data_IF_573490126386
#
_entry.id   IF_573490126386
#
_cell.length_a   1.000
_cell.length_b   1.000
_cell.length_c   1.000
_cell.angle_alpha   90.00
_cell.angle_beta   90.00
_cell.angle_gamma   90.00
#
_symmetry.space_group_name_H-M   'P 1'
#
loop_
_entity.id
_entity.type
_entity.pdbx_description
1 polymer ?
#
# COMPACT_ATOMS: atom_id res chain seq x y z
N UNK A 1 -43.90 -27.08 90.15
CA UNK A 1 -42.91 -26.56 89.00
C UNK A 1 -43.68 -26.44 87.87
N UNK A 2 -44.44 -25.40 87.56
CA UNK A 2 -45.02 -25.38 86.57
C UNK A 2 -45.38 -23.96 86.03
N UNK A 3 -44.16 -23.12 86.34
CA UNK A 3 -43.87 -22.02 85.54
C UNK A 3 -42.97 -21.80 84.44
N UNK A 4 -42.16 -23.15 84.37
CA UNK A 4 -40.96 -23.33 83.37
C UNK A 4 -41.83 -23.44 81.72
N UNK A 5 -42.63 -24.46 81.65
CA UNK A 5 -43.42 -24.53 80.18
C UNK A 5 -44.07 -23.31 79.28
N UNK A 6 -44.25 -21.95 79.79
CA UNK A 6 -44.90 -21.09 79.24
C UNK A 6 -43.87 -19.78 78.51
N UNK A 7 -42.70 -19.55 78.54
CA UNK A 7 -41.69 -18.95 78.59
C UNK A 7 -40.76 -19.98 76.91
N UNK A 8 -40.97 -20.72 77.31
CA UNK A 8 -40.38 -21.58 75.85
C UNK A 8 -41.00 -22.04 74.70
N UNK A 9 -42.29 -21.94 74.90
CA UNK A 9 -43.17 -22.18 73.83
C UNK A 9 -43.30 -20.61 73.03
N UNK A 10 -43.23 -19.72 74.11
CA UNK A 10 -43.27 -18.10 73.05
C UNK A 10 -42.04 -17.97 71.93
N UNK A 11 -40.93 -18.77 72.41
CA UNK A 11 -39.67 -18.74 71.77
C UNK A 11 -39.51 -18.97 70.65
N UNK A 12 -40.13 -20.87 70.53
CA UNK A 12 -40.20 -21.65 69.48
C UNK A 12 -40.98 -21.15 68.38
N UNK A 13 -42.48 -20.54 69.02
CA UNK A 13 -43.71 -20.04 68.10
C UNK A 13 -43.42 -18.83 67.30
N UNK A 14 -42.50 -17.87 68.18
CA UNK A 14 -42.05 -16.48 67.62
C UNK A 14 -40.72 -16.91 66.33
N UNK A 15 -40.08 -17.83 66.56
CA UNK A 15 -39.19 -18.31 65.65
C UNK A 15 -39.52 -18.62 64.23
N UNK A 16 -40.54 -19.65 64.51
CA UNK A 16 -42.15 -20.48 63.38
C UNK A 16 -42.50 -19.39 62.56
N UNK A 17 -43.19 -18.08 63.15
CA UNK A 17 -43.27 -17.37 62.69
C UNK A 17 -42.81 -16.52 61.43
N UNK A 18 -41.63 -16.16 61.93
CA UNK A 18 -40.48 -14.90 61.26
C UNK A 18 -39.99 -16.40 60.12
N UNK A 19 -39.84 -17.65 60.43
CA UNK A 19 -39.20 -18.14 59.26
C UNK A 19 -40.50 -19.06 58.01
N UNK A 20 -42.06 -18.76 58.43
CA UNK A 20 -42.70 -18.90 57.86
C UNK A 20 -42.98 -17.17 56.79
N UNK A 21 -43.11 -16.92 57.37
CA UNK A 21 -43.07 -15.13 56.93
C UNK A 21 -41.66 -15.17 55.91
N UNK A 22 -40.79 -15.22 56.39
CA UNK A 22 -39.86 -15.27 55.32
C UNK A 22 -39.94 -16.44 54.18
N UNK A 23 -40.36 -17.44 54.68
CA UNK A 23 -40.78 -18.61 53.21
C UNK A 23 -41.61 -17.99 52.76
N UNK A 24 -42.78 -17.45 52.87
CA UNK A 24 -43.94 -16.95 52.24
C UNK A 24 -43.27 -15.61 51.32
N UNK A 25 -43.10 -15.10 51.94
CA UNK A 25 -41.79 -13.72 51.34
C UNK A 25 -41.13 -13.44 50.00
N UNK A 26 -40.39 -14.79 50.32
CA UNK A 26 -39.58 -15.52 49.56
C UNK A 26 -40.33 -15.91 48.16
N UNK A 27 -40.97 -16.70 48.44
CA UNK A 27 -42.00 -17.50 47.90
C UNK A 27 -42.66 -16.50 46.75
N UNK A 28 -43.42 -15.39 47.65
CA UNK A 28 -44.00 -14.44 46.51
C UNK A 28 -42.93 -13.56 45.70
N UNK A 29 -41.63 -13.00 46.50
CA UNK A 29 -40.20 -12.62 45.28
C UNK A 29 -40.47 -13.52 44.30
N UNK A 30 -40.27 -14.53 44.53
CA UNK A 30 -40.10 -15.59 43.17
C UNK A 30 -41.23 -15.78 42.50
N UNK A 31 -42.68 -15.74 42.86
CA UNK A 31 -43.72 -15.40 41.85
C UNK A 31 -43.80 -14.49 40.83
N UNK A 32 -43.41 -13.35 41.35
CA UNK A 32 -43.22 -11.69 40.61
C UNK A 32 -42.13 -11.39 39.95
N UNK A 33 -41.06 -12.34 40.01
CA UNK A 33 -39.95 -12.35 39.32
C UNK A 33 -40.17 -13.40 38.21
N UNK A 34 -41.20 -14.71 37.88
CA UNK A 34 -41.62 -15.33 37.10
C UNK A 34 -42.84 -15.05 36.64
N UNK A 35 -43.25 -13.95 36.68
CA UNK A 35 -44.28 -12.94 35.76
C UNK A 35 -43.43 -11.81 35.21
N UNK A 36 -42.24 -11.07 35.29
CA UNK A 36 -41.82 -10.07 35.00
C UNK A 36 -41.05 -10.84 33.52
N UNK A 37 -41.78 -10.12 32.75
CA UNK A 37 -41.44 -9.99 30.76
C UNK A 37 -39.72 -9.57 31.03
N UNK A 38 -39.52 -8.57 31.95
CA UNK A 38 -37.63 -8.52 31.75
C UNK A 38 -37.17 -8.80 32.68
N UNK A 39 -36.34 -9.43 32.66
CA UNK A 39 -35.30 -9.64 34.06
C UNK A 39 -34.76 -8.35 34.11
N UNK A 40 -34.22 -7.21 32.96
CA UNK A 40 -33.36 -5.96 33.06
C UNK A 40 -34.40 -4.76 33.38
N UNK A 41 -33.86 -4.08 34.54
CA UNK A 41 -34.92 -3.20 34.86
C UNK A 41 -34.87 -2.21 33.85
N UNK A 42 -36.12 -0.79 33.41
CA UNK A 42 -36.23 -0.42 32.61
C UNK A 42 -35.82 0.83 32.61
N UNK A 43 -35.07 2.02 32.50
CA UNK A 43 -34.61 3.16 32.40
C UNK A 43 -35.95 3.86 33.04
N UNK A 44 -36.88 3.89 33.41
CA UNK A 44 -37.88 4.96 34.20
C UNK A 44 -37.96 4.26 35.57
N UNK A 45 -37.36 2.44 35.89
CA UNK A 45 -36.94 2.43 37.34
C UNK A 45 -35.31 2.58 37.85
N UNK A 46 -34.68 2.47 37.00
CA UNK A 46 -33.32 2.90 37.20
C UNK A 46 -33.10 4.41 38.29
N UNK A 47 -33.81 5.15 37.90
CA UNK A 47 -34.30 6.77 38.35
C UNK A 47 -34.67 6.56 39.42
N UNK A 48 -35.34 5.52 40.01
CA UNK A 48 -35.39 5.42 41.50
C UNK A 48 -34.98 4.73 42.41
N UNK A 49 -33.27 3.93 41.94
CA UNK A 49 -32.68 3.61 42.18
C UNK A 49 -31.81 3.60 43.54
N UNK A 50 -32.12 5.10 43.56
CA UNK A 50 -31.47 5.79 44.43
C UNK A 50 -32.02 5.99 45.72
N UNK A 51 -33.43 6.11 45.78
CA UNK A 51 -34.62 6.09 46.86
C UNK A 51 -34.66 4.30 47.73
N UNK A 52 -34.14 3.37 47.36
CA UNK A 52 -34.09 2.10 47.85
C UNK A 52 -32.68 1.80 48.20
N UNK A 53 -31.69 2.62 47.67
CA UNK A 53 -30.02 2.20 48.01
C UNK A 53 -29.62 2.63 49.72
N UNK A 54 -29.02 1.80 50.75
CA UNK A 54 -28.62 2.44 51.44
C UNK A 54 -27.39 2.75 51.14
N UNK A 55 -26.89 3.56 51.93
CA UNK A 55 -25.27 4.32 52.01
C UNK A 55 -24.52 3.45 51.48
N UNK A 56 -23.83 2.67 52.02
CA UNK A 56 -22.79 1.73 51.59
C UNK A 56 -23.20 0.70 50.27
N UNK A 57 -24.51 0.48 49.82
CA UNK A 57 -24.71 0.08 48.34
C UNK A 57 -24.75 1.75 47.53
N UNK A 58 -24.74 2.58 48.16
CA UNK A 58 -24.54 3.65 46.97
C UNK A 58 -23.44 3.82 46.80
N UNK A 59 -22.30 3.77 47.99
CA UNK A 59 -20.37 4.05 47.72
C UNK A 59 -20.41 2.51 46.76
N UNK A 60 -20.64 1.48 47.09
CA UNK A 60 -19.91 0.17 46.46
C UNK A 60 -20.40 0.78 44.73
N UNK A 61 -21.61 0.85 44.74
CA UNK A 61 -21.91 1.12 42.75
C UNK A 61 -21.54 2.26 42.57
N UNK A 62 -21.09 3.25 42.96
CA UNK A 62 -20.07 4.52 42.97
C UNK A 62 -18.97 3.93 42.21
N UNK A 63 -18.30 3.19 43.52
CA UNK A 63 -17.04 2.97 43.23
C UNK A 63 -16.79 1.45 41.88
N UNK A 64 -18.07 0.60 41.95
CA UNK A 64 -18.03 0.06 41.06
C UNK A 64 -18.42 0.72 39.63
N UNK A 65 -19.29 1.78 39.40
CA UNK A 65 -19.52 1.98 38.15
C UNK A 65 -17.73 3.04 37.67
N UNK A 66 -17.27 3.85 38.22
CA UNK A 66 -15.99 4.14 38.30
C UNK A 66 -14.90 3.58 38.04
N UNK A 67 -14.99 2.55 38.48
CA UNK A 67 -14.00 1.21 38.11
C UNK A 67 -14.17 0.36 36.25
N UNK A 68 -15.40 0.78 36.00
CA UNK A 68 -16.14 0.34 34.80
C UNK A 68 -15.60 1.27 33.73
N UNK A 69 -16.08 2.73 34.20
CA UNK A 69 -15.82 3.62 33.37
C UNK A 69 -14.21 3.73 32.98
N UNK A 70 -13.20 3.27 33.75
CA UNK A 70 -12.14 3.53 33.66
C UNK A 70 -11.61 2.29 33.04
N UNK A 71 -12.65 1.17 33.52
CA UNK A 71 -11.81 -0.16 32.65
C UNK A 71 -12.28 0.30 30.89
N UNK A 72 -13.57 0.77 30.64
CA UNK A 72 -14.05 1.12 29.24
C UNK A 72 -13.06 1.81 28.59
N UNK A 73 -12.48 3.11 29.40
CA UNK A 73 -11.59 4.10 28.32
C UNK A 73 -10.20 3.23 28.12
N UNK A 74 -9.71 2.79 29.12
CA UNK A 74 -8.64 1.93 29.47
C UNK A 74 -8.44 0.75 27.52
N UNK A 75 -9.83 0.09 27.63
CA UNK A 75 -10.06 -0.63 26.83
C UNK A 75 -10.36 -0.39 25.55
N UNK A 76 -10.99 1.30 25.73
CA UNK A 76 -11.05 1.88 24.15
C UNK A 76 -9.92 2.71 23.87
N UNK A 77 -8.94 2.60 24.59
CA UNK A 77 -7.77 3.51 24.65
C UNK A 77 -6.74 2.33 23.50
N UNK A 78 -6.94 1.27 24.68
CA UNK A 78 -6.08 -0.35 24.01
C UNK A 78 -6.44 -0.45 22.82
N UNK A 79 -7.63 -0.47 22.34
CA UNK A 79 -8.29 -0.58 21.14
C UNK A 79 -8.09 0.37 20.18
N UNK A 80 -8.26 1.36 20.49
CA UNK A 80 -7.66 2.81 19.38
C UNK A 80 -6.09 2.37 18.93
N UNK A 81 -5.13 1.94 20.05
CA UNK A 81 -3.87 2.27 19.83
C UNK A 81 -3.24 0.88 19.51
N UNK A 82 -4.21 -0.26 19.30
CA UNK A 82 -3.95 -1.92 18.44
C UNK A 82 -4.38 -1.56 16.95
N UNK A 83 -5.15 -0.87 16.81
CA UNK A 83 -6.05 -0.62 15.33
C UNK A 83 -5.69 0.93 15.04
N UNK A 84 -4.82 1.84 15.28
CA UNK A 84 -4.09 2.66 14.60
C UNK A 84 -2.93 2.28 13.31
N UNK A 85 -3.75 2.03 12.29
CA UNK A 85 -2.65 1.97 11.06
C UNK A 85 -2.31 3.72 10.21
N UNK A 86 -0.85 3.68 10.69
CA UNK A 86 -0.56 5.14 9.93
C UNK A 86 -0.54 4.38 9.14
N UNK A 87 -1.63 5.35 8.11
CA UNK A 87 -1.74 5.42 6.44
C UNK A 87 -0.89 7.07 5.94
N UNK A 88 0.06 6.17 5.03
CA UNK A 88 0.45 7.57 4.18
C UNK A 88 -0.64 8.63 3.57
N UNK A 89 -0.28 9.86 3.95
CA UNK A 89 -1.39 10.89 3.33
C UNK A 89 -1.07 11.07 1.72
N UNK A 90 -1.97 11.08 0.95
CA UNK A 90 -1.89 10.77 -0.76
C UNK A 90 -1.77 12.56 -0.99
N UNK A 91 -0.91 13.15 -1.30
CA UNK A 91 -0.55 14.83 -1.57
C UNK A 91 0.82 15.08 -1.30
N UNK A 92 1.03 16.41 -1.68
CA UNK A 92 2.07 16.84 -1.66
C UNK A 92 2.38 17.33 -2.71
N UNK A 93 3.95 18.13 -2.42
CA UNK A 93 4.77 18.19 -3.21
C UNK A 93 6.03 18.50 -2.79
N UNK A 94 7.11 17.69 -3.85
CA UNK A 94 8.48 17.82 -3.43
C UNK A 94 9.21 18.21 -4.56
N UNK A 95 10.42 19.41 -4.30
CA UNK A 95 10.99 20.20 -4.46
C UNK A 95 12.38 19.65 -4.93
N UNK A 96 13.26 19.46 -5.33
CA UNK A 96 14.60 19.29 -5.41
C UNK A 96 15.62 20.33 -6.45
N UNK A 97 16.48 20.65 -6.04
CA UNK A 97 17.04 21.48 -6.18
C UNK A 97 18.30 20.66 -7.53
N UNK A 98 18.66 20.55 -8.37
CA UNK A 98 19.71 20.09 -9.26
C UNK A 98 20.38 20.65 -9.88
N UNK A 99 22.40 20.14 -9.86
CA UNK A 99 22.84 21.03 -10.54
C UNK A 99 23.47 20.24 -12.19
N UNK A 100 22.56 21.26 -12.78
CA UNK A 100 22.98 20.46 -14.16
C UNK A 100 21.53 21.04 -14.96
N UNK A 101 20.75 20.45 -16.25
CA UNK A 101 19.55 20.90 -17.06
C UNK A 101 19.21 19.65 -17.45
N UNK A 102 18.14 19.01 -17.67
CA UNK A 102 17.86 18.05 -18.57
C UNK A 102 17.71 18.74 -20.18
N UNK A 103 18.40 17.42 -20.90
CA UNK A 103 18.59 18.03 -21.98
C UNK A 103 18.01 16.29 -22.98
N UNK A 104 17.89 15.10 -22.61
CA UNK A 104 17.38 13.97 -23.21
C UNK A 104 16.88 13.09 -22.02
N UNK A 105 15.80 13.74 -21.45
CA UNK A 105 14.85 12.84 -20.72
C UNK A 105 14.40 11.33 -21.28
N UNK A 106 15.55 9.96 -22.05
CA UNK A 106 15.31 9.34 -22.92
C UNK A 106 16.00 8.35 -22.32
N UNK A 107 16.09 6.81 -21.95
CA UNK A 107 16.72 6.02 -21.73
C UNK A 107 17.96 5.26 -22.80
N UNK A 108 17.57 5.61 -24.06
CA UNK A 108 18.30 5.39 -24.99
C UNK A 108 19.51 6.54 -24.30
N UNK A 109 19.72 7.23 -23.99
CA UNK A 109 20.82 8.74 -23.83
C UNK A 109 21.11 8.86 -22.46
N UNK A 110 20.48 9.05 -21.75
CA UNK A 110 20.09 9.34 -20.47
C UNK A 110 21.81 9.39 -19.53
N UNK A 111 22.33 7.98 -20.20
CA UNK A 111 23.53 7.76 -19.20
C UNK A 111 24.75 8.92 -19.33
N UNK A 112 24.36 9.53 -20.43
CA UNK A 112 25.55 10.85 -20.82
C UNK A 112 25.19 12.03 -19.38
N UNK A 113 24.37 11.92 -18.66
CA UNK A 113 23.79 12.90 -17.60
C UNK A 113 23.05 12.51 -16.91
N UNK A 114 23.63 12.63 -15.54
CA UNK A 114 22.92 12.47 -14.05
C UNK A 114 21.48 12.68 -14.58
N UNK A 115 21.29 14.11 -14.19
CA UNK A 115 19.72 14.92 -13.99
C UNK A 115 18.49 13.88 -15.18
N UNK A 116 19.28 13.51 -16.28
CA UNK A 116 18.29 12.85 -17.32
C UNK A 116 18.04 11.40 -16.93
N UNK A 117 19.07 10.63 -16.23
CA UNK A 117 18.93 9.57 -15.83
C UNK A 117 18.29 9.39 -14.55
N UNK A 118 17.80 10.14 -13.42
CA UNK A 118 16.86 10.10 -12.43
C UNK A 118 15.87 10.92 -13.15
N UNK A 119 15.48 11.76 -13.85
CA UNK A 119 14.23 11.67 -14.56
C UNK A 119 13.87 10.45 -15.32
N UNK A 120 14.71 9.76 -16.05
CA UNK A 120 13.95 8.90 -16.27
C UNK A 120 13.85 7.61 -15.88
N UNK A 121 14.51 7.55 -15.16
CA UNK A 121 14.42 6.39 -14.10
C UNK A 121 12.42 6.39 -12.80
N UNK A 122 12.52 7.78 -12.78
CA UNK A 122 11.33 8.06 -12.54
C UNK A 122 9.34 8.11 -13.55
N UNK A 123 10.06 8.03 -14.93
CA UNK A 123 9.67 7.92 -16.03
C UNK A 123 9.06 7.23 -16.73
N UNK A 124 10.06 5.73 -16.99
CA UNK A 124 10.51 5.48 -17.68
C UNK A 124 10.07 3.93 -16.93
N UNK A 125 9.58 2.82 -16.90
CA UNK A 125 9.47 1.57 -16.34
C UNK A 125 10.60 0.55 -16.79
N UNK A 126 11.29 -0.40 -16.01
CA UNK A 126 12.32 -1.35 -16.86
C UNK A 126 12.09 -2.76 -16.87
N UNK A 127 12.41 -3.58 -16.89
CA UNK A 127 12.53 -4.87 -17.58
C UNK A 127 13.08 -5.31 -15.70
N UNK A 128 13.65 -5.01 -15.01
CA UNK A 128 14.27 -5.20 -13.71
C UNK A 128 14.85 -4.04 -13.04
N UNK A 129 14.72 -3.58 -11.74
CA UNK A 129 15.11 -2.41 -10.98
C UNK A 129 15.79 -3.34 -9.54
N UNK A 130 16.23 -2.17 -9.23
CA UNK A 130 16.69 -2.45 -7.46
C UNK A 130 15.90 -1.49 -6.72
N UNK A 131 15.76 -2.76 -5.46
CA UNK A 131 15.31 -2.48 -4.61
C UNK A 131 15.45 -1.36 -3.48
N UNK A 132 15.05 -1.37 -2.27
CA UNK A 132 15.85 -0.63 -1.30
C UNK A 132 16.77 -1.36 -0.58
N UNK A 133 17.23 -2.16 -0.88
CA UNK A 133 18.59 -3.23 -0.15
C UNK A 133 19.53 -3.32 -1.32
N UNK A 134 19.31 -2.77 -2.33
CA UNK A 134 19.82 -2.75 -3.95
C UNK A 134 20.09 -4.00 -4.95
N UNK A 135 18.67 -5.11 -3.85
CA UNK A 135 19.23 -6.19 -4.86
C UNK A 135 17.87 -6.44 -6.15
N UNK A 136 18.37 -7.08 -7.36
CA UNK A 136 17.98 -6.72 -8.48
C UNK A 136 16.19 -7.78 -8.12
N UNK A 137 15.12 -7.35 -9.04
CA UNK A 137 14.07 -7.49 -8.58
C UNK A 137 13.77 -7.53 -9.87
N UNK A 138 12.10 -8.32 -10.46
CA UNK A 138 11.46 -7.36 -11.82
C UNK A 138 10.56 -6.68 -11.32
N UNK A 139 10.84 -5.64 -12.34
CA UNK A 139 9.59 -4.17 -12.47
C UNK A 139 8.52 -4.68 -13.72
N UNK A 140 8.92 -4.62 -14.90
CA UNK A 140 7.80 -5.32 -15.86
C UNK A 140 7.99 -6.59 -16.13
N UNK A 141 8.47 -7.88 -15.46
CA UNK A 141 8.78 -8.86 -15.54
C UNK A 141 8.45 -9.19 -14.21
N UNK A 142 6.76 -10.39 -14.59
CA UNK A 142 6.56 -10.99 -13.54
C UNK A 142 7.25 -12.20 -13.40
N UNK A 143 8.12 -12.96 -14.12
CA UNK A 143 8.84 -14.16 -13.99
C UNK A 143 9.59 -14.27 -15.22
N UNK A 144 10.74 -15.15 -14.56
CA UNK A 144 11.67 -15.33 -15.60
C UNK A 144 12.49 -16.74 -15.37
N UNK A 145 12.73 -17.93 -16.31
CA UNK A 145 13.26 -18.82 -16.59
C UNK A 145 14.87 -18.87 -17.85
N UNK A 146 15.82 -19.40 -17.00
CA UNK A 146 17.02 -19.08 -17.23
C UNK A 146 17.15 -20.85 -18.33
N UNK A 147 17.51 -20.84 -19.47
CA UNK A 147 18.01 -22.41 -19.93
C UNK A 147 19.55 -22.23 -21.05
N UNK A 148 19.33 -23.09 -21.31
CA UNK A 148 20.85 -23.44 -22.73
C UNK A 148 22.10 -23.43 -21.70
N UNK A 149 22.57 -23.59 -20.47
CA UNK A 149 23.28 -23.34 -19.60
C UNK A 149 23.61 -21.85 -19.90
N UNK A 150 22.69 -21.03 -19.38
CA UNK A 150 22.65 -19.30 -18.80
C UNK A 150 22.77 -18.83 -20.09
N UNK A 151 22.15 -19.38 -21.47
CA UNK A 151 22.92 -18.37 -22.24
C UNK A 151 21.45 -17.97 -23.00
N UNK A 152 20.01 -18.58 -22.58
CA UNK A 152 18.45 -18.10 -23.11
C UNK A 152 17.74 -17.70 -21.67
N UNK A 153 17.39 -16.02 -22.11
CA UNK A 153 16.16 -15.99 -20.93
C UNK A 153 15.29 -15.81 -21.36
N UNK A 154 13.79 -16.20 -21.38
CA UNK A 154 12.27 -16.41 -21.27
C UNK A 154 12.14 -15.36 -20.38
N UNK A 155 11.59 -14.31 -20.51
CA UNK A 155 10.91 -13.05 -19.52
C UNK A 155 8.75 -13.51 -19.94
N UNK A 156 8.57 -13.67 -18.77
CA UNK A 156 6.97 -12.97 -18.99
C UNK A 156 6.74 -12.13 -18.28
N UNK A 157 6.42 -10.68 -19.27
CA UNK A 157 6.12 -9.62 -19.14
C UNK A 157 4.76 -9.41 -18.10
N UNK A 158 4.08 -8.55 -17.46
CA UNK A 158 3.25 -8.01 -17.40
C UNK A 158 2.16 -7.35 -18.05
N UNK A 159 0.79 -7.77 -18.16
CA UNK A 159 -0.44 -7.35 -18.64
C UNK A 159 -1.23 -6.32 -18.79
N UNK A 160 -0.71 -6.23 -17.44
CA UNK A 160 -1.79 -5.15 -16.43
C UNK A 160 -1.37 -3.51 -16.97
N UNK A 161 0.11 -2.78 -17.60
CA UNK A 161 0.97 -1.90 -17.95
C UNK A 161 0.43 -1.49 -18.84
N UNK A 162 0.12 -0.22 -18.51
CA UNK A 162 -0.22 1.08 -19.75
C UNK A 162 1.11 2.01 -19.50
N UNK A 163 1.08 2.90 -20.76
CA UNK A 163 1.81 3.84 -20.88
C UNK A 163 1.57 5.47 -20.41
N UNK A 164 1.85 6.59 -20.35
CA UNK A 164 1.19 7.46 -19.84
C UNK A 164 -0.11 8.27 -20.94
N UNK A 165 -0.06 7.67 -22.33
CA UNK A 165 -0.72 7.53 -23.34
C UNK A 165 -2.28 6.66 -23.06
N UNK A 166 -2.13 5.90 -22.13
CA UNK A 166 -3.02 5.13 -22.08
C UNK A 166 -3.41 3.57 -23.27
N UNK A 167 -1.98 3.53 -23.83
CA UNK A 167 -1.84 2.65 -24.50
C UNK A 167 -0.87 1.30 -23.53
N UNK A 168 -1.22 -0.04 -24.11
CA UNK A 168 -0.76 -1.27 -23.62
C UNK A 168 0.96 -1.32 -23.80
N UNK A 169 1.66 -1.63 -22.85
CA UNK A 169 2.93 -1.40 -23.21
C UNK A 169 2.99 -3.48 -23.13
N UNK A 170 3.69 -3.75 -24.44
CA UNK A 170 3.94 -5.11 -25.01
C UNK A 170 5.07 -5.43 -25.10
N UNK A 171 5.41 -7.35 -25.91
CA UNK A 171 6.94 -7.54 -25.86
C UNK A 171 7.40 -6.66 -27.45
N UNK A 172 6.89 -5.98 -27.71
CA UNK A 172 6.28 -5.03 -29.53
C UNK A 172 7.68 -3.73 -28.47
N UNK A 173 7.38 -3.27 -27.27
CA UNK A 173 8.27 -1.85 -26.42
C UNK A 173 9.49 -2.81 -26.74
N UNK A 174 9.89 -3.53 -26.10
CA UNK A 174 11.21 -3.87 -25.69
C UNK A 174 11.94 -4.76 -26.48
N UNK A 175 11.17 -5.17 -27.82
CA UNK A 175 12.09 -5.54 -28.92
C UNK A 175 12.73 -4.23 -29.41
N UNK A 176 11.54 -3.02 -29.68
CA UNK A 176 12.17 -1.93 -30.61
C UNK A 176 13.04 -1.52 -29.84
N UNK A 177 13.02 -1.30 -28.32
CA UNK A 177 14.06 -0.42 -27.14
C UNK A 177 15.62 -1.25 -27.59
N UNK A 178 15.35 -2.40 -27.51
CA UNK A 178 16.94 -2.88 -27.71
C UNK A 178 17.15 -3.08 -28.96
N UNK A 179 16.72 -3.08 -30.12
CA UNK A 179 17.09 -2.87 -31.24
C UNK A 179 17.32 -1.67 -31.10
N UNK A 180 16.66 -0.58 -30.86
CA UNK A 180 17.32 0.42 -31.01
C UNK A 180 18.17 0.98 -30.83
N UNK A 181 18.73 0.46 -29.37
CA UNK A 181 20.14 0.27 -28.29
C UNK A 181 20.97 -0.02 -29.66
N UNK A 182 20.88 -0.95 -30.42
CA UNK A 182 21.93 -1.88 -31.19
C UNK A 182 22.01 -1.08 -32.52
N UNK A 183 20.80 -0.77 -33.06
CA UNK A 183 21.20 0.63 -34.27
C UNK A 183 21.92 1.65 -34.29
N UNK A 184 22.97 1.47 -35.05
CA UNK A 184 24.55 2.89 -35.09
C UNK A 184 23.62 4.37 -35.09
N UNK A 185 22.05 4.51 -35.98
CA UNK A 185 21.93 5.13 -36.63
C UNK A 185 21.28 5.65 -34.99
N UNK A 186 20.81 5.28 -33.86
CA UNK A 186 20.39 5.94 -33.16
C UNK A 186 21.67 6.69 -31.99
N UNK A 187 22.76 6.24 -32.30
CA UNK A 187 23.62 6.42 -31.70
C UNK A 187 23.54 6.66 -29.94
N UNK A 188 23.30 5.28 -29.35
CA UNK A 188 22.69 4.86 -27.67
C UNK A 188 24.71 4.80 -27.57
N UNK A 189 25.03 5.48 -26.26
CA UNK A 189 26.14 5.05 -25.85
C UNK A 189 26.30 3.50 -25.31
N UNK A 190 24.55 3.14 -24.93
CA UNK A 190 24.47 1.51 -24.66
C UNK A 190 24.52 0.06 -25.72
N UNK A 191 24.83 0.98 -26.67
CA UNK A 191 25.18 0.07 -27.96
C UNK A 191 26.06 -1.29 -27.76
N UNK A 192 27.53 -1.03 -26.90
CA UNK A 192 27.81 -1.79 -27.46
C UNK A 192 28.14 -2.84 -26.25
N UNK A 193 26.97 -2.69 -25.03
CA UNK A 193 26.73 -3.48 -24.51
C UNK A 193 25.72 -4.65 -24.52
N UNK A 194 24.73 -4.21 -25.72
CA UNK A 194 23.37 -4.93 -26.17
C UNK A 194 24.01 -5.54 -27.71
N UNK A 195 25.52 -5.24 -28.32
CA UNK A 195 25.86 -4.97 -29.42
C UNK A 195 25.53 -7.25 -30.07
N UNK A 196 25.56 -7.62 -29.10
CA UNK A 196 25.60 -9.19 -29.21
C UNK A 196 24.55 -10.14 -28.52
N UNK A 197 23.72 -9.42 -28.46
CA UNK A 197 22.34 -9.83 -27.69
C UNK A 197 21.73 -9.82 -28.49
N UNK A 198 20.56 -11.39 -28.72
CA UNK A 198 19.77 -11.60 -29.49
C UNK A 198 18.37 -11.51 -28.60
N UNK A 199 17.20 -11.09 -29.77
CA UNK A 199 16.30 -10.85 -28.89
C UNK A 199 14.96 -11.17 -29.90
N UNK A 200 14.40 -12.38 -29.10
CA UNK A 200 12.82 -12.15 -30.07
C UNK A 200 11.99 -12.40 -29.15
N UNK A 201 10.28 -12.34 -30.39
CA UNK A 201 9.19 -11.77 -29.70
C UNK A 201 8.86 -13.71 -29.57
N UNK A 202 8.03 -14.48 -28.43
CA UNK A 202 7.82 -15.43 -28.58
C UNK A 202 6.22 -15.54 -27.94
N UNK A 203 5.32 -14.09 -27.76
CA UNK A 203 4.21 -14.05 -27.29
C UNK A 203 3.64 -12.63 -27.27
N UNK A 204 2.77 -12.52 -26.94
CA UNK A 204 2.62 -10.70 -26.86
C UNK A 204 2.80 -10.12 -25.48
N UNK A 205 3.24 -11.17 -24.58
CA UNK A 205 3.73 -10.23 -23.13
C UNK A 205 5.19 -11.32 -22.82
N UNK A 206 5.37 -11.99 -24.07
CA UNK A 206 6.74 -12.70 -23.65
C UNK A 206 8.05 -12.51 -24.88
N UNK A 207 9.28 -12.20 -23.95
CA UNK A 207 10.53 -12.29 -24.95
C UNK A 207 11.55 -13.30 -24.88
N UNK A 208 12.38 -13.40 -25.69
CA UNK A 208 13.57 -14.78 -25.27
C UNK A 208 14.44 -13.88 -25.47
N UNK A 209 15.39 -13.58 -24.89
CA UNK A 209 16.53 -13.83 -24.95
C UNK A 209 17.62 -14.55 -25.36
N UNK A 210 18.49 -14.29 -26.30
CA UNK A 210 19.89 -14.79 -26.53
C UNK A 210 20.99 -14.64 -26.46
N UNK A 211 22.02 -15.15 -25.85
CA UNK A 211 23.25 -14.65 -25.56
C UNK A 211 24.52 -15.74 -25.57
N UNK A 212 25.54 -15.05 -27.00
CA UNK A 212 26.45 -16.01 -27.37
C UNK A 212 27.36 -16.58 -26.39
N UNK A 213 27.60 -16.41 -25.16
CA UNK A 213 28.13 -16.84 -23.57
C UNK A 213 27.24 -16.21 -22.66
N UNK A 214 27.72 -17.21 -21.34
CA UNK A 214 27.18 -16.75 -20.31
C UNK A 214 27.30 -15.99 -20.00
N UNK A 215 26.57 -14.36 -19.03
CA UNK A 215 27.04 -13.14 -19.07
C UNK A 215 26.18 -12.53 -17.83
N UNK A 216 26.98 -12.71 -16.52
CA UNK A 216 26.76 -12.96 -15.06
C UNK A 216 25.93 -11.66 -15.07
N UNK A 217 25.90 -10.30 -15.49
CA UNK A 217 25.56 -9.27 -15.06
C UNK A 217 24.24 -9.19 -16.32
N UNK A 218 23.79 -10.09 -16.81
CA UNK A 218 23.42 -9.92 -18.46
C UNK A 218 21.64 -9.34 -17.41
N UNK A 219 21.22 -9.53 -16.67
CA UNK A 219 19.60 -9.15 -15.96
C UNK A 219 19.72 -8.07 -15.54
N UNK A 220 21.12 -7.13 -15.29
CA UNK A 220 21.61 -5.99 -14.66
C UNK A 220 21.39 -4.99 -15.45
N UNK A 221 22.11 -5.25 -17.20
CA UNK A 221 21.77 -4.47 -18.53
C UNK A 221 20.04 -4.05 -18.52
N UNK A 222 19.22 -4.94 -17.99
CA UNK A 222 17.74 -5.06 -17.94
C UNK A 222 17.06 -3.70 -17.20
N UNK A 223 17.99 -3.54 -16.47
CA UNK A 223 17.49 -1.80 -15.89
C UNK A 223 17.22 -0.58 -16.51
N UNK A 224 17.51 -0.76 -18.08
CA UNK A 224 17.31 0.23 -18.53
C UNK A 224 15.69 0.55 -19.04
N UNK A 225 15.29 1.69 -18.84
CA UNK A 225 13.64 1.77 -18.91
C UNK A 225 13.18 1.49 -20.81
N UNK A 226 12.05 1.05 -20.81
CA UNK A 226 11.32 0.80 -22.33
C UNK A 226 10.72 2.10 -22.72
N UNK A 227 11.06 2.08 -24.00
CA UNK A 227 10.35 3.36 -24.83
C UNK A 227 8.97 2.65 -25.66
N UNK A 228 8.12 3.68 -25.57
CA UNK A 228 7.32 3.73 -26.61
C UNK A 228 7.28 3.10 -27.77
N UNK A 229 7.16 1.92 -28.69
CA UNK A 229 7.13 1.82 -29.93
C UNK A 229 6.65 2.22 -30.69
N UNK A 230 5.58 2.69 -30.78
CA UNK A 230 4.20 3.51 -31.25
C UNK A 230 4.66 5.10 -31.80
N UNK A 231 5.23 5.75 -30.62
CA UNK A 231 5.90 6.72 -30.74
C UNK A 231 6.96 6.78 -31.56
N UNK A 232 8.18 6.35 -31.11
CA UNK A 232 9.38 6.26 -32.02
C UNK A 232 9.65 5.45 -32.94
N UNK A 233 9.08 4.34 -33.22
CA UNK A 233 8.86 3.87 -34.73
C UNK A 233 8.80 4.96 -36.09
N UNK A 234 7.74 5.70 -35.54
CA UNK A 234 7.64 6.91 -36.94
C UNK A 234 8.52 8.06 -37.16
N UNK A 235 10.30 7.79 -35.83
CA UNK A 235 10.93 8.77 -35.92
C UNK A 235 12.34 8.29 -36.42
N UNK A 236 12.70 9.06 -37.43
CA UNK A 236 13.89 8.14 -38.36
C UNK A 236 15.54 8.60 -37.23
N UNK A 237 15.49 7.21 -37.06
CA UNK A 237 16.72 7.48 -36.27
C UNK A 237 17.84 8.10 -35.94
N UNK A 238 18.17 8.72 -37.23
CA UNK A 238 19.80 9.66 -37.34
C UNK A 238 18.91 10.51 -36.78
N UNK A 239 17.71 11.44 -36.49
CA UNK A 239 17.22 12.54 -36.10
C UNK A 239 16.19 12.19 -34.43
N UNK A 240 16.24 11.24 -34.35
CA UNK A 240 15.82 11.10 -32.77
C UNK A 240 16.31 11.39 -32.03
N UNK A 241 17.65 11.75 -31.54
CA UNK A 241 17.88 12.60 -30.39
C UNK A 241 17.90 14.26 -30.46
N UNK A 242 16.81 14.33 -31.60
CA UNK A 242 16.24 15.80 -31.79
C UNK A 242 15.37 16.15 -31.54
N UNK A 243 14.17 14.83 -31.12
CA UNK A 243 12.74 14.29 -31.04
C UNK A 243 12.16 15.45 -29.77
N UNK A 244 11.39 16.22 -29.65
CA UNK A 244 10.73 16.58 -28.36
C UNK A 244 10.05 15.75 -27.57
N UNK A 245 10.15 14.43 -27.86
CA UNK A 245 10.12 13.56 -26.73
C UNK A 245 11.11 13.27 -25.89
N UNK A 246 12.26 13.69 -26.15
CA UNK A 246 13.33 13.59 -25.41
C UNK A 246 12.94 14.69 -24.22
N UNK A 247 12.49 16.27 -24.70
CA UNK A 247 12.16 16.91 -23.35
C UNK A 247 10.96 16.60 -22.49
N UNK A 248 9.90 15.93 -23.59
CA UNK A 248 8.49 16.03 -23.01
C UNK A 248 7.98 14.19 -23.56
N UNK A 249 9.14 13.58 -22.56
CA UNK A 249 8.71 12.03 -22.65
C UNK A 249 7.24 11.52 -22.17
N UNK A 250 6.81 9.74 -23.00
CA UNK A 250 6.26 9.85 -22.70
C UNK A 250 6.84 8.45 -21.93
N UNK A 251 5.99 7.72 -20.84
CA UNK A 251 6.48 6.42 -20.22
C UNK A 251 5.63 5.61 -19.60
N UNK A 252 5.72 4.80 -18.75
CA UNK A 252 4.69 4.04 -17.92
C UNK A 252 5.47 3.75 -16.72
N UNK A 253 6.02 4.92 -15.85
CA UNK A 253 6.82 5.07 -14.96
C UNK A 253 5.88 5.14 -13.84
N UNK A 254 5.93 5.45 -12.75
CA UNK A 254 5.17 6.10 -11.58
C UNK A 254 5.10 7.71 -12.04
N UNK A 255 5.31 8.53 -12.24
CA UNK A 255 5.62 9.68 -12.85
C UNK A 255 5.53 10.02 -14.38
N UNK A 256 4.77 11.06 -14.52
CA UNK A 256 4.72 11.33 -16.49
C UNK A 256 4.47 13.21 -15.81
N UNK A 257 5.45 13.18 -17.06
CA UNK A 257 5.83 14.76 -17.52
C UNK A 257 4.50 15.71 -17.80
N UNK A 258 4.58 16.78 -16.64
CA UNK A 258 3.65 18.07 -16.95
C UNK A 258 3.82 18.78 -17.13
N UNK A 259 5.00 19.98 -16.91
CA UNK A 259 5.46 20.82 -17.68
C UNK A 259 6.81 21.31 -17.59
N UNK A 260 7.39 22.26 -18.06
CA UNK A 260 9.22 22.80 -18.07
C UNK A 260 8.70 24.05 -18.54
N UNK A 261 9.58 24.80 -17.62
CA UNK A 261 9.67 26.32 -17.76
C UNK A 261 11.22 26.60 -17.51
N UNK A 262 11.68 27.34 -19.16
CA UNK A 262 13.09 27.10 -19.63
C UNK A 262 13.36 28.93 -19.25
N UNK A 263 14.69 28.98 -19.01
CA UNK A 263 15.26 30.47 -18.48
C UNK A 263 15.19 30.91 -19.93
N UNK A 264 14.74 32.31 -20.33
CA UNK A 264 14.53 33.40 -21.18
C UNK A 264 15.53 33.99 -21.45
N UNK A 265 16.66 33.76 -21.34
CA UNK A 265 18.38 34.28 -21.72
C UNK A 265 18.98 33.33 -21.65
N UNK A 266 18.66 31.96 -21.15
CA UNK A 266 19.53 31.02 -21.65
C UNK A 266 19.15 29.82 -22.40
N UNK A 267 17.95 30.01 -22.76
CA UNK A 267 17.36 28.74 -22.93
C UNK A 267 17.13 27.20 -22.66
N UNK A 268 17.83 27.49 -21.27
CA UNK A 268 18.01 26.37 -20.59
C UNK A 268 16.58 26.19 -19.84
N UNK A 269 16.26 24.40 -19.19
CA UNK A 269 15.55 24.17 -18.45
C UNK A 269 15.59 24.91 -17.01
N UNK A 270 14.74 25.45 -16.78
CA UNK A 270 15.07 26.40 -15.39
C UNK A 270 14.19 25.07 -13.91
N UNK A 271 12.98 25.16 -14.73
CA UNK A 271 12.12 23.93 -13.91
C UNK A 271 11.80 23.01 -14.75
N UNK A 272 11.66 21.68 -14.52
CA UNK A 272 10.70 20.59 -14.84
C UNK A 272 9.98 19.99 -13.69
N UNK A 273 9.06 19.86 -14.20
CA UNK A 273 7.88 19.43 -12.96
C UNK A 273 6.97 17.97 -13.78
N UNK A 274 6.76 17.07 -12.74
CA UNK A 274 6.30 15.55 -12.96
C UNK A 274 5.36 15.57 -12.37
N UNK A 275 4.10 14.86 -12.87
CA UNK A 275 3.21 14.57 -11.81
C UNK A 275 2.90 13.07 -11.84
N UNK A 276 2.32 12.77 -10.38
CA UNK A 276 1.89 11.07 -10.45
C UNK A 276 1.14 11.03 -11.37
N UNK A 277 1.68 9.49 -11.62
CA UNK A 277 0.89 8.30 -12.88
C UNK A 277 -0.17 7.82 -11.79
N UNK A 278 -1.49 7.80 -12.08
CA UNK A 278 -2.54 7.14 -11.43
C UNK A 278 -2.74 5.80 -11.41
N UNK A 279 -2.38 5.34 -12.92
CA UNK A 279 -2.52 4.30 -13.29
C UNK A 279 -1.78 3.35 -13.34
N UNK A 280 -0.56 3.62 -12.65
CA UNK A 280 0.62 3.01 -12.66
C UNK A 280 0.44 2.02 -11.44
N UNK A 281 0.88 0.71 -12.42
CA UNK A 281 0.60 -0.89 -12.15
C UNK A 281 1.19 -1.34 -10.86
N UNK A 282 1.54 -0.57 -9.62
CA UNK A 282 1.83 -0.89 -8.34
C UNK A 282 1.30 -0.24 -7.38
#
# INVERSE_FOLDING_TARGET
MRAAKGQLRSFFSKKGSNFQEQKQYNLDKKLVYSFARAKIPSWRQLKYLGKYLNQREKTTLLVATTILVISSVVWAGRFYWRHLEIVPVVGGEYREGVVGSPSRVNPLYADINDVDRDLTALIFSSLFKRNHNGDLEGDLVKEYKVTNNNKEYILTLRDDVRWHDDQKLTADDVIFTIEAIKNKKYASPLRNAFAEIGIEKIGEFQVKFKLNEPYAPFLELLTIGIIPKHLWEQIPPETAHLTELNIRPIGSGPFKFKSLLKDKTTGRIAAYTLERNSDYYK
#
